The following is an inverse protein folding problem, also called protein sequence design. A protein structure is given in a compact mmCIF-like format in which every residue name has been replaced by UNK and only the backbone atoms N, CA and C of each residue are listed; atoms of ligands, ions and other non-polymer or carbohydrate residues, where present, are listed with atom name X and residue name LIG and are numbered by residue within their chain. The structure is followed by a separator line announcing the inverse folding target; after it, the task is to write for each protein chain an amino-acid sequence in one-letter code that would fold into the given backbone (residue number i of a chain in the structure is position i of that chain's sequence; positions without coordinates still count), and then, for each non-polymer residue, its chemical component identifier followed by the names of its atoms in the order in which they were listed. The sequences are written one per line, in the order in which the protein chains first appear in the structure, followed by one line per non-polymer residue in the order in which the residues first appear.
data_IF_674621811706
#
_entry.id   IF_674621811706
#
_cell.length_a   1.000
_cell.length_b   1.000
_cell.length_c   1.000
_cell.angle_alpha   90.00
_cell.angle_beta   90.00
_cell.angle_gamma   90.00
#
_symmetry.space_group_name_H-M   'P 1'
#
loop_
_entity.id
_entity.type
_entity.pdbx_description
1 polymer ?
#
# COMPACT_ATOMS: atom_id res chain seq x y z
N UNK A 1 27.07 -2.41 -4.04
CA UNK A 1 26.38 -1.71 -4.20
C UNK A 1 24.89 -2.00 -5.24
N UNK A 2 25.45 -1.72 -6.74
CA UNK A 2 24.68 -2.66 -7.24
C UNK A 2 23.97 -3.90 -7.00
N UNK A 3 24.88 -4.54 -6.17
CA UNK A 3 23.79 -5.76 -6.46
C UNK A 3 22.72 -5.86 -5.37
N UNK A 4 22.89 -5.07 -4.26
CA UNK A 4 21.48 -4.92 -3.49
C UNK A 4 20.54 -4.21 -3.63
N UNK A 5 21.10 -3.04 -4.71
CA UNK A 5 19.35 -2.64 -5.62
C UNK A 5 18.97 -3.64 -6.67
N UNK A 6 19.93 -3.95 -7.45
CA UNK A 6 18.92 -5.54 -8.35
C UNK A 6 18.40 -6.37 -7.49
N UNK A 7 18.49 -6.81 -6.18
CA UNK A 7 18.05 -7.92 -5.63
C UNK A 7 16.46 -6.67 -4.78
N UNK A 8 16.66 -5.56 -4.29
CA UNK A 8 15.67 -4.50 -4.00
C UNK A 8 14.57 -4.75 -5.44
N UNK A 9 15.10 -4.19 -6.28
CA UNK A 9 14.05 -4.12 -7.53
C UNK A 9 13.50 -5.08 -7.91
N UNK A 10 14.42 -6.57 -7.75
CA UNK A 10 13.21 -7.93 -7.72
C UNK A 10 12.05 -7.68 -6.98
N UNK A 11 12.25 -7.50 -5.31
CA UNK A 11 11.57 -7.75 -4.41
C UNK A 11 10.26 -6.14 -4.90
N UNK A 12 10.76 -5.65 -4.94
CA UNK A 12 9.77 -4.36 -5.59
C UNK A 12 8.72 -4.77 -6.98
N UNK A 13 9.13 -5.14 -7.66
CA UNK A 13 8.82 -6.00 -8.97
C UNK A 13 7.53 -6.92 -8.39
N UNK A 14 8.36 -8.36 -7.44
CA UNK A 14 7.09 -8.75 -7.22
C UNK A 14 5.73 -8.41 -6.22
N UNK A 15 6.28 -7.16 -5.54
CA UNK A 15 5.58 -6.66 -4.77
C UNK A 15 4.24 -5.68 -5.64
N UNK A 16 4.75 -5.44 -5.89
CA UNK A 16 3.65 -4.59 -7.33
C UNK A 16 2.50 -5.66 -8.00
N UNK A 17 3.16 -6.74 -8.71
CA UNK A 17 2.83 -7.89 -8.89
C UNK A 17 1.42 -8.44 -7.99
N UNK A 18 1.84 -8.35 -6.83
CA UNK A 18 0.88 -9.09 -5.61
C UNK A 18 -0.61 -8.13 -5.82
N UNK A 19 -1.44 -9.23 -5.89
CA UNK A 19 -3.19 -8.62 -5.57
C UNK A 19 -3.50 -8.67 -4.21
N UNK A 20 -3.23 -9.85 -4.03
CA UNK A 20 -3.71 -10.36 -2.21
C UNK A 20 -2.48 -11.01 -1.70
N UNK A 21 -1.59 -10.07 -0.63
CA UNK A 21 -1.12 -11.05 0.60
C UNK A 21 -1.09 -12.45 1.17
N UNK A 22 -2.39 -12.79 1.55
CA UNK A 22 -3.07 -13.70 1.21
C UNK A 22 -3.02 -15.16 1.01
N UNK A 23 -2.75 -14.98 -0.59
CA UNK A 23 -2.40 -16.36 -1.97
C UNK A 23 -0.97 -16.48 -1.63
N UNK A 24 0.07 -16.07 -0.67
CA UNK A 24 1.22 -16.10 -0.99
C UNK A 24 1.11 -17.30 0.26
N UNK A 25 1.72 -18.94 -0.36
CA UNK A 25 2.49 -19.88 0.67
C UNK A 25 3.50 -19.18 1.93
N UNK A 26 3.34 -20.09 2.75
CA UNK A 26 4.49 -19.92 3.57
C UNK A 26 5.68 -20.08 3.33
N UNK A 27 6.34 -21.07 2.53
CA UNK A 27 7.06 -20.87 1.57
C UNK A 27 7.54 -20.11 0.63
N UNK A 28 6.79 -18.91 -0.24
CA UNK A 28 6.50 -17.82 -0.92
C UNK A 28 7.11 -16.53 0.20
N UNK A 29 6.34 -16.40 1.10
CA UNK A 29 6.60 -15.43 2.17
C UNK A 29 7.89 -15.75 2.80
N UNK A 30 8.38 -16.82 3.22
CA UNK A 30 9.59 -16.85 3.34
C UNK A 30 11.00 -16.92 2.19
N UNK A 31 10.51 -17.20 1.09
CA UNK A 31 11.41 -16.87 -0.05
C UNK A 31 11.69 -15.16 -0.50
N UNK A 32 10.42 -14.28 0.00
CA UNK A 32 10.35 -13.35 -0.53
C UNK A 32 10.74 -12.41 0.76
N UNK A 33 10.84 -12.95 2.11
CA UNK A 33 11.73 -12.24 3.50
C UNK A 33 13.27 -12.62 3.02
N UNK A 34 13.55 -13.95 2.85
CA UNK A 34 15.19 -13.74 2.88
C UNK A 34 16.13 -13.26 1.60
N UNK A 35 14.65 -12.68 -0.02
CA UNK A 35 15.84 -11.86 -0.36
C UNK A 35 15.36 -10.42 -0.15
N UNK A 36 14.35 -10.09 0.77
CA UNK A 36 14.91 -8.41 1.15
C UNK A 36 15.69 -8.39 2.27
N UNK A 37 15.89 -9.42 2.92
CA UNK A 37 16.66 -9.31 3.91
C UNK A 37 18.38 -9.45 3.28
N UNK A 38 18.28 -9.79 2.43
CA UNK A 38 19.64 -9.56 1.09
C UNK A 38 20.02 -8.35 1.00
N UNK A 39 19.08 -7.20 0.87
CA UNK A 39 19.10 -5.88 0.38
C UNK A 39 18.82 -4.74 1.40
N UNK A 40 18.36 -5.22 2.32
CA UNK A 40 18.65 -4.37 3.72
C UNK A 40 19.73 -3.89 3.63
N UNK A 41 20.01 -2.52 3.85
CA UNK A 41 21.32 -1.72 4.76
C UNK A 41 21.28 -2.28 6.14
N UNK A 42 22.67 -1.91 6.39
CA UNK A 42 23.14 -1.80 8.03
C UNK A 42 22.81 -3.58 8.77
N UNK A 43 22.76 -5.04 7.94
CA UNK A 43 22.52 -6.19 7.78
C UNK A 43 21.43 -6.10 8.75
N UNK A 44 20.24 -5.84 8.21
CA UNK A 44 19.07 -5.66 8.58
C UNK A 44 18.70 -4.59 9.49
N UNK A 45 19.39 -4.01 9.96
CA UNK A 45 19.29 -3.15 11.29
C UNK A 45 18.35 -1.38 10.90
N UNK A 46 17.28 -1.34 11.82
CA UNK A 46 16.77 0.01 11.36
C UNK A 46 16.38 0.33 12.57
N UNK A 47 16.23 2.04 12.48
CA UNK A 47 16.15 3.01 13.50
C UNK A 47 15.08 3.58 13.92
N UNK A 48 14.64 3.70 15.14
CA UNK A 48 13.53 4.68 15.36
C UNK A 48 13.84 5.87 16.55
N UNK A 49 13.86 7.00 16.19
CA UNK A 49 13.97 7.73 17.20
C UNK A 49 12.43 8.51 18.14
N UNK A 50 12.74 8.52 19.38
CA UNK A 50 11.62 8.25 20.57
C UNK A 50 12.02 9.45 21.50
N UNK A 51 11.02 10.39 22.02
CA UNK A 51 11.19 11.39 23.38
C UNK A 51 11.20 10.46 24.41
N UNK A 52 11.87 11.06 25.33
CA UNK A 52 11.82 10.01 26.00
C UNK A 52 11.02 10.96 28.00
N UNK A 53 9.77 11.45 27.05
CA UNK A 53 9.01 12.07 27.83
C UNK A 53 7.90 12.39 27.34
N UNK A 54 6.57 12.56 28.01
CA UNK A 54 5.24 13.04 27.57
C UNK A 54 4.55 11.74 27.03
N UNK A 55 3.62 11.65 26.52
CA UNK A 55 2.46 11.24 26.21
C UNK A 55 3.38 9.97 24.76
N UNK A 56 3.96 10.35 24.21
CA UNK A 56 5.03 9.90 23.06
C UNK A 56 5.67 8.74 23.69
N UNK A 57 6.27 9.05 24.78
CA UNK A 57 7.05 7.74 25.42
C UNK A 57 5.98 7.06 26.42
N UNK A 58 5.19 7.13 26.76
CA UNK A 58 3.95 6.26 27.32
C UNK A 58 3.40 5.16 26.18
N UNK A 59 3.56 5.70 24.85
CA UNK A 59 3.40 5.17 23.80
C UNK A 59 3.95 4.22 23.06
N UNK A 60 5.03 4.71 23.19
CA UNK A 60 6.08 3.72 22.38
C UNK A 60 7.07 2.66 24.27
N UNK A 61 6.58 3.16 24.95
CA UNK A 61 7.30 1.94 26.37
C UNK A 61 5.81 1.15 26.05
N UNK A 62 4.83 1.10 25.80
CA UNK A 62 3.50 0.00 25.65
C UNK A 62 3.99 -0.86 24.48
N UNK A 63 4.22 -0.30 23.60
CA UNK A 63 4.51 -0.75 22.36
C UNK A 63 5.75 -2.14 22.79
N UNK A 64 6.98 -1.70 23.17
CA UNK A 64 8.09 -1.99 23.62
C UNK A 64 7.98 -3.45 24.62
N UNK A 65 7.35 -2.67 25.67
CA UNK A 65 6.68 -3.77 26.46
C UNK A 65 5.70 -5.25 26.19
N UNK A 66 5.17 -4.66 25.58
CA UNK A 66 4.15 -5.85 24.95
C UNK A 66 4.43 -6.30 23.49
N UNK A 67 5.70 -6.34 23.04
CA UNK A 67 6.08 -6.94 22.01
C UNK A 67 5.53 -6.54 20.76
N UNK A 68 4.37 -5.21 20.28
CA UNK A 68 4.33 -5.52 19.10
C UNK A 68 5.06 -3.72 18.31
N UNK A 69 4.40 -3.48 17.21
CA UNK A 69 4.88 -2.09 16.28
C UNK A 69 3.25 -1.54 16.09
N UNK A 70 3.80 -0.11 16.47
CA UNK A 70 2.53 0.71 16.30
C UNK A 70 2.69 1.31 14.77
N UNK A 71 1.45 0.92 14.04
CA UNK A 71 1.55 1.22 12.53
C UNK A 71 1.11 3.01 12.58
N UNK A 72 1.32 3.63 12.08
CA UNK A 72 0.53 5.24 12.72
C UNK A 72 -0.07 5.02 11.06
N UNK A 73 -1.63 5.66 11.79
CA UNK A 73 -2.10 6.38 9.93
C UNK A 73 -1.43 7.22 9.85
N UNK A 74 -1.50 7.37 8.07
CA UNK A 74 -1.16 8.01 7.33
C UNK A 74 -1.24 9.72 7.54
N UNK A 75 -2.76 9.42 7.46
CA UNK A 75 -3.79 11.13 8.28
C UNK A 75 -2.61 11.45 9.25
N UNK A 76 -2.17 11.12 9.53
CA UNK A 76 -1.41 11.41 11.32
C UNK A 76 -0.12 12.22 11.29
N UNK A 77 0.22 11.66 10.07
CA UNK A 77 1.84 11.83 9.72
C UNK A 77 2.12 13.45 10.23
N UNK A 78 3.55 13.77 10.45
CA UNK A 78 3.95 15.66 10.51
C UNK A 78 3.73 15.87 8.95
N UNK A 79 3.63 15.23 7.94
CA UNK A 79 4.17 15.80 6.80
C UNK A 79 2.65 15.55 5.98
N UNK A 80 1.95 16.55 5.37
CA UNK A 80 0.69 16.80 5.01
C UNK A 80 0.44 16.12 3.50
N UNK A 81 1.38 16.18 2.80
CA UNK A 81 1.34 15.71 1.19
C UNK A 81 1.91 14.11 1.25
N UNK A 82 2.79 13.77 2.33
CA UNK A 82 2.89 12.32 2.20
C UNK A 82 1.85 11.36 1.98
N UNK A 83 2.20 9.96 1.53
CA UNK A 83 1.24 8.88 1.42
C UNK A 83 0.32 9.71 0.25
N UNK A 84 0.60 10.43 -0.78
CA UNK A 84 -0.49 10.55 -1.71
C UNK A 84 0.09 10.75 -2.99
N UNK A 85 -0.79 10.73 -4.01
CA UNK A 85 -0.85 10.39 -5.57
C UNK A 85 -1.33 11.96 -6.13
N UNK A 86 -0.52 12.09 -6.90
CA UNK A 86 -0.38 13.25 -8.16
C UNK A 86 -1.07 12.49 -9.14
N UNK A 87 -2.61 13.64 -9.04
CA UNK A 87 -3.44 13.30 -10.34
C UNK A 87 -4.37 14.21 -10.85
N UNK A 88 -5.07 14.67 -11.66
CA UNK A 88 -5.30 15.40 -12.52
C UNK A 88 -6.70 14.86 -12.55
N UNK A 89 -7.78 15.19 -11.97
CA UNK A 89 -9.28 14.94 -11.55
C UNK A 89 -9.81 15.00 -13.02
N UNK A 90 -9.81 16.24 -13.52
CA UNK A 90 -10.61 16.68 -14.61
C UNK A 90 -10.21 15.76 -16.04
N UNK A 91 -8.68 15.31 -16.02
CA UNK A 91 -8.32 14.73 -17.31
C UNK A 91 -8.36 13.31 -17.37
N UNK A 92 -8.09 12.97 -15.83
CA UNK A 92 -8.46 11.54 -15.39
C UNK A 92 -10.38 11.33 -15.57
N UNK A 93 -11.06 12.21 -15.07
CA UNK A 93 -12.49 11.72 -15.58
C UNK A 93 -12.51 11.83 -17.42
N UNK A 94 -12.24 12.70 -17.63
CA UNK A 94 -12.35 12.76 -19.44
C UNK A 94 -11.71 11.36 -19.86
N UNK A 95 -10.37 11.08 -19.80
CA UNK A 95 -9.53 10.04 -20.26
C UNK A 95 -10.52 8.55 -20.02
N UNK A 96 -11.05 8.93 -18.45
CA UNK A 96 -12.00 7.49 -18.06
C UNK A 96 -13.55 7.66 -19.38
N UNK A 97 -13.75 8.72 -19.20
CA UNK A 97 -14.86 9.12 -20.02
C UNK A 97 -14.91 8.80 -22.12
N UNK A 98 -13.80 9.04 -22.16
CA UNK A 98 -13.36 8.49 -23.63
C UNK A 98 -13.25 7.01 -23.95
N UNK A 99 -12.51 6.51 -22.51
CA UNK A 99 -12.75 5.27 -22.29
C UNK A 99 -14.04 4.21 -22.58
N UNK A 100 -14.62 4.82 -21.40
CA UNK A 100 -15.90 4.13 -21.33
C UNK A 100 -16.93 4.56 -22.78
N UNK A 101 -16.85 5.37 -23.69
CA UNK A 101 -17.44 5.36 -24.59
C UNK A 101 -16.85 4.23 -25.94
N UNK A 102 -15.80 4.24 -25.72
CA UNK A 102 -14.52 3.28 -26.80
C UNK A 102 -14.76 2.05 -26.84
N UNK A 103 -15.41 1.12 -24.71
CA UNK A 103 -15.74 -0.30 -24.38
C UNK A 103 -17.03 -0.03 -23.87
N UNK A 104 -17.89 -0.04 -24.88
CA UNK A 104 -19.45 -0.43 -23.89
C UNK A 104 -19.24 -1.78 -23.61
N UNK A 105 -19.41 -2.73 -24.31
CA UNK A 105 -19.23 -4.11 -23.43
C UNK A 105 -19.03 -4.20 -22.56
N UNK A 106 -17.36 -3.27 -21.91
CA UNK A 106 -16.65 -3.94 -21.02
C UNK A 106 -17.80 -3.09 -19.83
N UNK A 107 -17.87 -2.32 -19.94
CA UNK A 107 -18.72 -1.05 -19.08
C UNK A 107 -20.26 -1.99 -18.42
N UNK A 108 -20.91 -2.67 -19.43
CA UNK A 108 -22.01 -3.80 -19.34
C UNK A 108 -21.43 -5.00 -18.89
N UNK A 109 -20.68 -5.34 -19.04
CA UNK A 109 -20.39 -6.84 -18.73
C UNK A 109 -19.69 -6.54 -16.90
N UNK A 110 -19.39 -5.31 -17.05
CA UNK A 110 -18.86 -5.26 -15.06
C UNK A 110 -20.02 -4.89 -14.51
N UNK A 111 -21.37 -4.04 -15.08
CA UNK A 111 -22.22 -3.60 -14.56
C UNK A 111 -22.88 -4.73 -14.02
N UNK A 112 -23.38 -5.59 -15.38
CA UNK A 112 -24.14 -6.89 -15.17
C UNK A 112 -23.67 -8.11 -13.67
N UNK A 113 -22.48 -8.32 -14.05
CA UNK A 113 -21.56 -8.55 -12.65
C UNK A 113 -22.00 -8.15 -11.73
N UNK A 114 -21.82 -6.82 -11.24
CA UNK A 114 -21.95 -6.20 -10.27
C UNK A 114 -23.78 -6.23 -9.35
N UNK A 115 -24.23 -6.24 -10.37
CA UNK A 115 -25.99 -6.27 -10.14
C UNK A 115 -25.85 -8.01 -10.00
N UNK A 116 -25.20 -9.13 -10.49
CA UNK A 116 -25.78 -10.45 -10.44
C UNK A 116 -25.11 -10.42 -8.60
N UNK A 117 -23.85 -9.81 -8.29
CA UNK A 117 -23.13 -10.03 -7.30
C UNK A 117 -24.18 -9.54 -6.16
N UNK A 118 -25.16 -8.52 -6.36
CA UNK A 118 -25.83 -7.64 -5.49
C UNK A 118 -27.41 -8.06 -5.20
N UNK A 119 -27.63 -9.61 -5.99
CA UNK A 119 -28.95 -9.77 -6.24
C UNK A 119 -30.34 -9.19 -6.96
N UNK A 120 -29.51 -8.05 -7.25
CA UNK A 120 -30.38 -7.46 -8.57
C UNK A 120 -30.65 -7.49 -9.75
N UNK A 121 -31.98 -7.67 -9.98
CA UNK A 121 -31.94 -7.88 -11.72
C UNK A 121 -31.69 -6.83 -12.18
N UNK A 122 -31.04 -6.07 -12.36
CA UNK A 122 -30.90 -4.98 -13.34
C UNK A 122 -31.93 -4.77 -14.57
N UNK A 123 -32.69 -5.39 -15.05
CA UNK A 123 -33.90 -5.89 -16.43
C UNK A 123 -35.24 -6.29 -15.32
N UNK A 124 -36.17 -5.77 -15.42
CA UNK A 124 -37.07 -5.93 -15.33
C UNK A 124 -37.74 -7.19 -16.22
N UNK A 125 -36.77 -8.16 -16.57
CA UNK A 125 -36.90 -9.71 -17.35
C UNK A 125 -36.84 -10.40 -16.28
N UNK A 126 -37.43 -11.57 -16.37
CA UNK A 126 -37.15 -12.50 -15.54
C UNK A 126 -35.72 -13.36 -16.21
N UNK A 127 -35.49 -14.22 -14.76
CA UNK A 127 -34.23 -14.88 -15.03
C UNK A 127 -33.95 -15.78 -16.19
N UNK A 128 -34.96 -15.92 -17.15
CA UNK A 128 -35.04 -16.89 -18.68
C UNK A 128 -34.44 -15.79 -19.75
N UNK A 129 -33.66 -14.12 -19.10
CA UNK A 129 -33.22 -13.30 -20.09
C UNK A 129 -31.72 -12.96 -20.17
N UNK A 130 -31.14 -13.64 -19.40
CA UNK A 130 -29.88 -13.21 -19.18
C UNK A 130 -28.52 -13.80 -20.06
N UNK A 131 -29.16 -14.88 -20.53
CA UNK A 131 -28.36 -16.14 -20.90
C UNK A 131 -28.47 -15.58 -22.57
N UNK A 132 -29.38 -15.30 -23.35
CA UNK A 132 -30.30 -14.99 -24.43
C UNK A 132 -29.22 -13.25 -24.57
N UNK A 133 -29.14 -12.42 -23.32
CA UNK A 133 -28.68 -10.92 -23.43
C UNK A 133 -26.94 -11.58 -23.71
N UNK A 134 -26.83 -12.58 -22.76
CA UNK A 134 -25.01 -12.60 -22.87
C UNK A 134 -24.77 -12.65 -24.60
N UNK A 135 -25.47 -13.76 -24.81
CA UNK A 135 -25.02 -14.50 -26.23
C UNK A 135 -25.15 -13.55 -27.65
N UNK A 136 -26.47 -12.34 -27.20
CA UNK A 136 -26.90 -11.62 -27.71
C UNK A 136 -25.79 -10.39 -27.66
N UNK A 137 -24.84 -10.33 -26.50
CA UNK A 137 -23.66 -9.04 -26.33
C UNK A 137 -22.15 -9.83 -26.96
N UNK A 138 -21.93 -11.27 -26.97
CA UNK A 138 -21.16 -11.82 -27.28
C UNK A 138 -20.52 -11.95 -28.59
N UNK A 139 -21.83 -10.96 -29.89
CA UNK A 139 -21.60 -10.86 -30.92
C UNK A 139 -21.91 -9.15 -31.41
N UNK A 140 -21.37 -8.81 -30.49
CA UNK A 140 -21.42 -6.67 -30.47
C UNK A 140 -19.69 -6.78 -30.69
N UNK A 141 -19.68 -5.70 -32.02
CA UNK A 141 -18.45 -5.41 -32.53
C UNK A 141 -17.20 -4.41 -31.71
N UNK A 142 -16.35 -4.82 -31.13
CA UNK A 142 -15.43 -4.20 -29.67
C UNK A 142 -14.70 -2.92 -30.71
N UNK A 143 -14.46 -3.23 -32.32
CA UNK A 143 -13.92 -1.79 -32.94
C UNK A 143 -14.85 -0.83 -33.31
N UNK A 144 -15.88 -1.25 -33.82
CA UNK A 144 -17.05 -0.31 -34.26
C UNK A 144 -18.17 0.06 -33.19
N UNK A 145 -17.93 -0.69 -32.71
CA UNK A 145 -18.97 -0.17 -30.95
C UNK A 145 -20.12 -0.44 -31.04
N UNK A 146 -20.38 -1.37 -32.03
CA UNK A 146 -21.88 -1.97 -32.45
C UNK A 146 -22.54 -3.27 -33.04
N UNK A 147 -23.48 -3.41 -32.27
CA UNK A 147 -24.41 -5.17 -32.22
C UNK A 147 -23.77 -5.73 -34.09
N UNK A 148 -23.77 -6.60 -34.07
CA UNK A 148 -23.88 -7.53 -35.26
C UNK A 148 -25.35 -7.97 -35.09
N UNK A 149 -25.86 -7.70 -35.80
CA UNK A 149 -27.62 -7.96 -35.79
C UNK A 149 -27.58 -9.21 -36.67
N UNK A 150 -26.48 -9.70 -37.33
CA UNK A 150 -27.15 -10.33 -38.31
C UNK A 150 -26.40 -11.88 -37.54
N UNK A 151 -25.56 -12.09 -36.74
CA UNK A 151 -24.43 -12.67 -36.43
C UNK A 151 -25.59 -12.96 -34.82
N UNK A 152 -25.79 -12.04 -34.04
CA UNK A 152 -26.91 -11.82 -32.38
C UNK A 152 -28.07 -12.71 -33.28
N UNK A 153 -28.71 -13.04 -34.36
CA UNK A 153 -29.93 -13.43 -35.18
C UNK A 153 -29.42 -14.88 -34.78
N UNK A 154 -28.44 -15.14 -35.52
CA UNK A 154 -27.72 -16.54 -35.52
C UNK A 154 -27.71 -16.90 -34.32
N UNK A 155 -26.98 -16.61 -33.67
CA UNK A 155 -26.66 -17.43 -32.12
C UNK A 155 -27.74 -17.25 -31.68
N UNK A 156 -29.52 -16.56 -31.63
CA UNK A 156 -30.49 -16.29 -30.53
C UNK A 156 -31.20 -17.69 -31.39
N UNK A 157 -31.47 -18.08 -32.74
CA UNK A 157 -32.58 -18.97 -33.27
C UNK A 157 -32.71 -20.08 -32.66
N UNK A 158 -31.79 -20.64 -31.70
CA UNK A 158 -31.35 -22.01 -31.32
C UNK A 158 -32.50 -21.78 -29.86
N UNK A 159 -32.93 -20.56 -29.73
CA UNK A 159 -33.53 -20.40 -28.74
C UNK A 159 -35.54 -20.69 -28.54
N UNK A 160 -35.37 -21.03 -29.66
CA UNK A 160 -36.91 -21.26 -30.23
C UNK A 160 -37.88 -20.05 -30.54
N UNK A 161 -37.43 -18.85 -30.24
CA UNK A 161 -38.08 -17.77 -30.58
C UNK A 161 -38.08 -17.46 -32.25
N UNK A 162 -39.23 -16.79 -32.74
CA UNK A 162 -39.39 -16.29 -33.84
C UNK A 162 -38.38 -15.02 -34.37
N UNK A 163 -38.27 -15.07 -35.52
CA UNK A 163 -36.99 -13.84 -35.94
C UNK A 163 -37.28 -12.36 -35.54
N UNK A 164 -39.11 -12.17 -35.73
CA UNK A 164 -39.50 -10.82 -35.42
C UNK A 164 -38.84 -10.82 -33.80
N UNK A 165 -39.43 -11.49 -32.58
CA UNK A 165 -38.87 -11.80 -31.33
C UNK A 165 -37.49 -11.23 -30.95
N UNK A 166 -36.72 -12.10 -31.71
CA UNK A 166 -35.24 -11.72 -31.86
C UNK A 166 -35.26 -10.48 -31.82
N UNK A 167 -35.65 -9.77 -33.13
CA UNK A 167 -35.19 -8.54 -33.60
C UNK A 167 -35.74 -7.86 -32.52
N UNK A 168 -36.95 -7.45 -32.41
CA UNK A 168 -37.87 -7.10 -31.18
C UNK A 168 -36.80 -6.37 -29.84
N UNK A 169 -36.13 -7.85 -29.20
CA UNK A 169 -35.07 -7.82 -28.09
C UNK A 169 -34.26 -7.12 -28.42
N UNK A 170 -33.36 -7.14 -29.67
CA UNK A 170 -32.09 -6.55 -29.82
C UNK A 170 -32.07 -5.16 -30.30
N UNK A 171 -33.66 -4.51 -30.50
CA UNK A 171 -33.40 -3.25 -30.39
C UNK A 171 -33.70 -2.63 -29.43
N UNK A 172 -34.37 -3.26 -28.38
CA UNK A 172 -34.77 -3.39 -27.04
C UNK A 172 -33.04 -3.06 -26.20
N UNK A 173 -32.44 -4.23 -26.55
CA UNK A 173 -31.40 -4.33 -26.00
C UNK A 173 -30.34 -2.58 -26.39
N UNK A 174 -30.20 -2.89 -27.98
CA UNK A 174 -29.42 -1.39 -28.68
C UNK A 174 -30.01 0.09 -27.90
N UNK A 175 -31.24 0.01 -27.76
CA UNK A 175 -31.70 1.64 -27.02
C UNK A 175 -31.72 1.74 -25.68
N UNK A 176 -31.70 0.07 -25.42
CA UNK A 176 -30.66 0.42 -23.99
C UNK A 176 -29.17 0.92 -23.49
N UNK A 177 -28.31 0.26 -24.33
CA UNK A 177 -27.06 0.73 -24.05
C UNK A 177 -26.98 2.06 -24.67
N UNK A 178 -27.84 2.34 -25.65
CA UNK A 178 -27.47 3.73 -26.13
C UNK A 178 -27.87 4.92 -25.29
N UNK A 179 -29.46 4.09 -24.66
CA UNK A 179 -30.04 5.41 -23.49
C UNK A 179 -29.24 5.12 -22.41
N UNK A 180 -28.65 4.17 -21.92
CA UNK A 180 -27.55 4.03 -20.86
C UNK A 180 -25.95 4.75 -20.99
N UNK A 181 -25.98 4.70 -22.06
CA UNK A 181 -24.47 5.78 -22.69
C UNK A 181 -24.85 7.18 -22.73
N UNK A 182 -26.34 7.39 -22.91
CA UNK A 182 -26.51 8.93 -22.43
C UNK A 182 -26.49 9.55 -21.49
N UNK A 183 -27.18 8.47 -20.73
CA UNK A 183 -28.25 8.83 -19.15
C UNK A 183 -26.92 8.65 -18.35
N UNK A 184 -25.81 7.87 -18.04
CA UNK A 184 -24.78 7.71 -17.06
C UNK A 184 -23.93 8.78 -16.83
N UNK A 185 -23.88 10.20 -17.06
CA UNK A 185 -23.24 11.26 -16.66
C UNK A 185 -23.12 11.27 -15.24
N UNK A 186 -24.13 10.60 -14.40
CA UNK A 186 -23.83 10.48 -13.24
C UNK A 186 -23.26 9.39 -12.18
N UNK A 187 -23.70 8.17 -12.85
CA UNK A 187 -22.33 7.19 -13.03
C UNK A 187 -20.54 7.85 -13.13
N UNK A 188 -20.46 8.47 -14.16
CA UNK A 188 -19.09 8.92 -14.72
C UNK A 188 -18.98 10.11 -13.46
N UNK A 189 -19.81 10.71 -13.06
CA UNK A 189 -19.64 11.95 -11.28
C UNK A 189 -19.07 11.25 -10.44
N UNK A 190 -20.25 9.53 -10.26
CA UNK A 190 -19.96 9.15 -8.88
C UNK A 190 -18.27 8.29 -9.36
N UNK A 191 -17.92 8.02 -10.35
CA UNK A 191 -16.55 7.60 -10.50
C UNK A 191 -15.60 8.77 -10.47
N UNK A 192 -15.60 9.98 -10.67
CA UNK A 192 -15.27 11.27 -10.74
C UNK A 192 -14.99 11.79 -9.03
N UNK A 193 -16.28 11.76 -8.59
CA UNK A 193 -16.74 11.95 -6.58
C UNK A 193 -15.35 11.07 -6.25
N UNK A 194 -15.36 10.39 -6.32
CA UNK A 194 -14.76 8.57 -5.50
C UNK A 194 -13.29 9.02 -5.81
N UNK A 195 -12.95 9.69 -7.24
CA UNK A 195 -11.40 9.94 -7.15
C UNK A 195 -11.00 11.54 -6.41
N UNK A 196 -12.04 12.38 -6.68
CA UNK A 196 -11.50 13.92 -5.65
C UNK A 196 -11.14 13.42 -4.54
N UNK A 197 -11.54 12.35 -3.53
CA UNK A 197 -11.08 12.48 -2.16
C UNK A 197 -10.57 10.93 -1.89
N UNK A 198 -9.75 10.48 -3.10
CA UNK A 198 -8.48 9.47 -3.22
C UNK A 198 -7.24 9.46 -2.36
N UNK A 199 -6.71 10.45 -2.22
CA UNK A 199 -5.98 10.90 -1.15
C UNK A 199 -5.81 11.04 0.39
N UNK A 200 -7.02 11.62 0.81
CA UNK A 200 -7.92 11.33 1.94
C UNK A 200 -7.89 9.88 2.12
N UNK A 201 -8.75 9.10 1.61
CA UNK A 201 -9.30 7.59 1.69
C UNK A 201 -7.97 7.22 2.00
N UNK A 202 -6.83 7.00 0.89
CA UNK A 202 -5.46 6.23 1.34
C UNK A 202 -5.25 6.96 2.20
N UNK A 203 -4.49 8.30 2.74
CA UNK A 203 -4.31 8.27 4.00
C UNK A 203 -4.78 7.83 5.00
N UNK A 204 -6.01 7.78 5.18
CA UNK A 204 -7.24 6.90 6.32
C UNK A 204 -6.72 6.01 6.15
N UNK A 205 -7.01 4.96 4.79
CA UNK A 205 -6.74 3.50 5.16
C UNK A 205 -5.51 3.29 5.51
N UNK A 206 -4.29 4.06 5.17
CA UNK A 206 -2.93 3.72 4.73
C UNK A 206 -2.12 3.78 6.85
N UNK A 207 -1.40 2.65 6.76
CA UNK A 207 -0.96 2.38 7.92
C UNK A 207 0.82 2.47 8.10
N UNK A 208 1.49 3.02 8.35
CA UNK A 208 3.05 3.29 8.29
C UNK A 208 3.82 3.27 9.33
N UNK A 209 4.83 2.23 9.33
CA UNK A 209 6.24 1.99 10.20
C UNK A 209 7.36 2.72 9.50
N UNK A 210 7.15 4.15 10.04
CA UNK A 210 8.75 4.70 10.00
C UNK A 210 9.57 4.03 10.47
N UNK A 211 10.89 3.99 9.68
CA UNK A 211 12.61 3.34 9.78
C UNK A 211 13.35 4.10 9.51
N UNK A 212 14.58 4.73 10.25
CA UNK A 212 15.63 4.95 9.67
C UNK A 212 17.02 4.02 9.60
N UNK A 213 17.75 4.19 8.10
CA UNK A 213 18.99 3.33 8.49
C UNK A 213 19.61 3.53 8.95
N UNK A 214 19.71 5.49 9.88
CA UNK A 214 21.01 5.50 11.07
C UNK A 214 20.29 5.70 12.50
N UNK A 215 21.13 5.38 13.32
CA UNK A 215 20.75 6.08 14.90
C UNK A 215 21.47 7.04 15.44
N UNK A 216 22.67 7.62 14.08
CA UNK A 216 23.58 8.78 14.54
C UNK A 216 22.92 9.87 13.86
N UNK A 217 22.30 9.92 13.16
CA UNK A 217 21.77 11.27 12.42
C UNK A 217 21.26 12.69 13.13
N UNK A 218 22.46 13.68 13.78
CA UNK A 218 22.01 14.76 13.97
C UNK A 218 20.68 15.58 14.02
N UNK A 219 20.21 15.72 13.02
CA UNK A 219 18.88 16.07 12.83
C UNK A 219 17.42 15.27 12.86
N UNK A 220 17.83 14.01 12.95
CA UNK A 220 16.93 13.22 13.69
C UNK A 220 16.82 13.18 15.44
N UNK A 221 17.87 13.11 15.78
CA UNK A 221 18.09 13.23 17.21
C UNK A 221 17.38 14.74 17.84
N UNK A 222 17.67 15.43 16.59
CA UNK A 222 17.10 16.96 17.32
C UNK A 222 15.42 17.21 16.85
N UNK A 223 15.25 16.73 15.51
CA UNK A 223 13.59 16.70 15.28
C UNK A 223 12.81 15.79 15.98
N UNK A 224 13.16 14.43 16.12
CA UNK A 224 12.07 13.55 16.93
C UNK A 224 12.51 13.44 18.27
N UNK A 225 13.58 13.91 19.09
CA UNK A 225 13.95 13.47 20.36
C UNK A 225 14.36 14.76 21.65
N UNK A 226 14.41 16.12 20.84
CA UNK A 226 14.71 17.31 21.13
C UNK A 226 16.60 17.30 21.69
N UNK A 227 17.16 16.40 21.23
CA UNK A 227 18.23 15.89 21.55
C UNK A 227 18.43 15.02 22.76
N UNK A 228 17.32 14.76 23.51
CA UNK A 228 17.03 14.52 24.61
C UNK A 228 16.12 13.23 24.54
N UNK A 229 15.95 12.17 24.21
CA UNK A 229 15.47 10.82 24.05
C UNK A 229 15.99 9.80 24.03
N UNK A 230 15.71 8.68 23.36
CA UNK A 230 16.30 7.38 22.39
C UNK A 230 16.04 6.89 21.52
N UNK A 231 16.69 5.98 21.00
CA UNK A 231 16.67 5.50 19.74
C UNK A 231 16.37 3.86 19.69
N UNK A 232 15.51 2.81 18.78
CA UNK A 232 15.18 2.05 19.50
C UNK A 232 15.71 1.37 17.85
N UNK A 233 16.67 0.15 18.53
CA UNK A 233 17.41 -0.73 17.01
C UNK A 233 16.23 -2.04 16.78
N UNK A 234 15.60 -2.07 15.64
CA UNK A 234 15.28 -3.00 15.09
C UNK A 234 16.02 -3.76 13.89
N UNK A 235 15.97 -5.52 14.38
CA UNK A 235 16.49 -6.29 13.88
C UNK A 235 15.56 -7.10 12.90
N UNK A 236 15.67 -6.92 11.47
CA UNK A 236 14.76 -7.50 10.59
C UNK A 236 14.81 -8.77 10.81
N UNK A 237 16.03 -9.74 10.96
CA UNK A 237 15.96 -11.06 10.62
C UNK A 237 15.71 -11.37 11.93
N UNK A 238 14.93 -11.07 13.24
CA UNK A 238 14.18 -11.44 13.97
C UNK A 238 12.74 -11.29 13.10
N UNK A 239 12.19 -10.64 12.27
CA UNK A 239 11.15 -11.57 11.24
C UNK A 239 10.90 -12.67 10.54
N UNK A 240 12.41 -13.47 10.49
CA UNK A 240 12.09 -14.92 10.19
C UNK A 240 11.48 -15.60 10.98
N UNK A 241 11.41 -15.56 12.97
CA UNK A 241 10.78 -15.82 13.70
C UNK A 241 9.45 -15.84 14.30
N UNK A 242 9.03 -14.40 13.71
CA UNK A 242 7.57 -14.22 13.48
C UNK A 242 6.35 -15.15 13.74
N UNK A 243 5.00 -14.98 13.54
CA UNK A 243 4.15 -15.56 13.15
C UNK A 243 3.90 -15.62 11.69
N UNK A 244 3.45 -16.38 10.85
CA UNK A 244 3.22 -16.76 9.09
C UNK A 244 2.16 -14.78 8.93
N UNK A 245 1.47 -14.81 9.91
CA UNK A 245 0.42 -13.58 9.66
C UNK A 245 1.35 -12.15 9.90
N UNK A 246 2.36 -12.32 10.97
CA UNK A 246 3.22 -10.84 10.69
C UNK A 246 3.77 -10.97 9.77
N UNK A 247 4.58 -12.06 9.32
CA UNK A 247 5.89 -11.98 8.48
C UNK A 247 5.08 -11.70 6.78
N UNK A 248 4.07 -12.27 6.54
CA UNK A 248 3.44 -12.04 5.35
C UNK A 248 3.55 -10.64 5.70
N UNK A 249 3.41 -9.48 6.48
CA UNK A 249 2.82 -8.17 6.38
C UNK A 249 4.17 -7.28 5.97
N UNK A 250 5.47 -8.05 6.62
CA UNK A 250 6.76 -7.58 6.33
C UNK A 250 7.09 -7.35 4.99
N UNK A 251 6.63 -8.20 3.94
CA UNK A 251 7.01 -8.10 2.43
C UNK A 251 6.59 -6.76 1.59
N UNK A 252 5.66 -6.30 2.63
CA UNK A 252 5.25 -4.48 2.22
C UNK A 252 6.36 -3.47 2.80
N UNK A 253 7.42 -3.47 3.13
CA UNK A 253 8.61 -2.71 3.64
C UNK A 253 9.39 -2.59 2.53
N UNK A 254 9.23 -1.13 2.27
CA UNK A 254 9.60 -0.54 0.87
C UNK A 254 10.73 0.67 1.26
N UNK A 255 11.39 0.89 0.62
CA UNK A 255 12.42 2.19 0.48
C UNK A 255 11.98 3.01 0.30
N UNK A 256 12.26 4.28 1.07
CA UNK A 256 11.50 5.08 0.50
C UNK A 256 12.41 6.19 -0.41
N UNK A 257 11.51 6.63 -1.83
CA UNK A 257 11.86 7.27 -2.36
C UNK A 257 11.79 9.26 -2.14
N UNK A 258 13.18 9.63 -3.15
CA UNK A 258 13.27 11.43 -2.46
C UNK A 258 13.03 12.12 -3.97
N UNK A 259 11.56 12.65 -3.79
CA UNK A 259 11.55 13.31 -5.35
C UNK A 259 10.55 14.52 -4.99
N UNK A 260 10.79 15.85 -5.50
CA UNK A 260 10.10 16.83 -5.27
C UNK A 260 9.13 16.91 -6.46
N UNK A 261 9.34 16.42 -7.42
CA UNK A 261 8.63 16.24 -8.28
C UNK A 261 7.68 14.79 -8.84
N UNK A 262 6.68 14.34 -8.68
CA UNK A 262 5.45 13.38 -8.69
C UNK A 262 5.12 13.02 -10.31
N UNK A 263 5.37 12.59 -11.30
CA UNK A 263 4.86 12.55 -12.51
C UNK A 263 2.83 12.21 -12.03
N UNK A 264 1.91 12.38 -13.25
CA UNK A 264 0.78 12.07 -12.81
C UNK A 264 1.05 11.11 -13.19
N UNK A 265 -0.18 10.56 -11.83
CA UNK A 265 -0.95 8.67 -11.98
C UNK A 265 -1.98 9.23 -12.92
N UNK A 266 -2.20 8.19 -13.87
CA UNK A 266 -3.78 8.21 -14.15
C UNK A 266 -4.21 6.82 -13.80
N UNK A 267 -5.54 7.27 -13.78
CA UNK A 267 -6.25 5.86 -13.02
C UNK A 267 -7.39 5.08 -14.34
N UNK A 268 -6.96 5.42 -15.25
CA UNK A 268 -7.27 4.60 -16.43
C UNK A 268 -6.89 3.41 -16.57
N UNK A 269 -5.36 3.22 -16.18
CA UNK A 269 -5.19 1.71 -15.93
C UNK A 269 -5.81 1.14 -14.87
N UNK A 270 -6.26 1.67 -14.17
CA UNK A 270 -6.86 0.87 -13.02
C UNK A 270 -8.50 0.49 -13.79
N UNK A 271 -9.12 1.53 -14.22
CA UNK A 271 -10.76 1.47 -14.59
C UNK A 271 -10.11 0.11 -16.00
N UNK A 272 -9.36 0.34 -16.75
CA UNK A 272 -8.98 -0.76 -17.73
C UNK A 272 -8.85 -2.42 -17.25
N UNK A 273 -8.12 -2.41 -16.29
CA UNK A 273 -8.00 -3.61 -15.09
C UNK A 273 -9.28 -4.20 -14.92
N UNK A 274 -9.96 -3.01 -14.40
CA UNK A 274 -11.47 -3.71 -13.36
C UNK A 274 -12.34 -3.95 -14.53
N UNK A 275 -12.38 -2.94 -15.54
CA UNK A 275 -13.33 -3.58 -16.78
C UNK A 275 -12.69 -4.78 -17.61
N UNK A 276 -11.68 -5.05 -17.89
CA UNK A 276 -11.01 -6.27 -18.02
C UNK A 276 -11.45 -7.47 -17.11
N UNK A 277 -12.05 -7.38 -15.96
CA UNK A 277 -12.41 -8.16 -15.41
C UNK A 277 -11.08 -9.30 -14.46
N UNK A 278 -10.04 -8.19 -14.02
CA UNK A 278 -9.10 -8.83 -13.05
C UNK A 278 -8.09 -9.73 -13.89
N UNK A 279 -8.00 -10.22 -15.23
CA UNK A 279 -7.63 -10.89 -15.71
C UNK A 279 -5.99 -10.40 -16.49
N UNK A 280 -5.81 -9.13 -16.82
CA UNK A 280 -4.79 -8.52 -17.62
C UNK A 280 -3.83 -7.55 -16.14
N UNK A 281 -2.66 -8.80 -16.40
CA UNK A 281 -1.99 -8.69 -14.81
C UNK A 281 -0.51 -7.65 -15.51
N UNK A 282 -0.51 -7.31 -16.80
CA UNK A 282 0.44 -6.22 -17.11
C UNK A 282 -0.09 -4.86 -16.72
N UNK A 283 -1.70 -4.68 -16.89
CA UNK A 283 -1.94 -3.63 -16.40
C UNK A 283 -1.96 -3.27 -15.35
N UNK A 284 -2.40 -4.53 -14.30
CA UNK A 284 -2.28 -4.20 -12.70
C UNK A 284 -0.75 -3.96 -12.14
N UNK A 285 0.38 -4.84 -12.52
CA UNK A 285 1.73 -4.35 -12.01
C UNK A 285 2.01 -3.27 -12.46
N UNK A 286 1.85 -2.39 -14.13
CA UNK A 286 2.02 -1.27 -14.32
C UNK A 286 1.14 -0.15 -13.35
N UNK A 287 -0.35 -0.32 -12.96
CA UNK A 287 -1.06 0.79 -12.25
C UNK A 287 -0.28 0.32 -10.66
N UNK A 288 0.32 -1.06 -10.36
CA UNK A 288 0.10 -0.81 -8.65
C UNK A 288 1.85 -0.13 -8.61
N UNK A 289 2.83 -0.31 -9.80
CA UNK A 289 3.67 0.03 -9.94
C UNK A 289 3.88 1.71 -9.70
N UNK A 290 3.05 2.70 -10.28
CA UNK A 290 2.93 4.27 -10.08
C UNK A 290 2.47 4.17 -9.54
N UNK A 291 1.33 3.70 -8.58
CA UNK A 291 0.54 4.00 -7.87
C UNK A 291 1.28 3.74 -6.21
N UNK A 292 2.40 2.70 -6.04
CA UNK A 292 3.00 2.43 -4.97
C UNK A 292 4.30 3.37 -5.13
N UNK A 293 4.93 3.67 -5.99
CA UNK A 293 5.53 4.54 -5.95
C UNK A 293 5.52 5.80 -5.70
N UNK A 294 4.26 6.71 -5.77
CA UNK A 294 3.64 7.49 -5.11
C UNK A 294 3.70 7.56 -4.18
N UNK A 295 3.12 6.88 -3.85
CA UNK A 295 2.92 6.44 -2.52
C UNK A 295 3.98 6.07 -0.89
N UNK A 296 4.98 5.86 -1.40
CA UNK A 296 6.23 5.85 -0.73
C UNK A 296 7.65 6.63 -1.28
N UNK A 297 7.16 7.64 -2.07
CA UNK A 297 7.54 8.81 -2.17
C UNK A 297 7.71 10.24 -1.51
N UNK A 298 8.82 10.08 -1.05
CA UNK A 298 8.66 11.95 -0.10
C UNK A 298 9.46 13.04 -1.08
N UNK A 299 9.34 14.56 -0.36
CA UNK A 299 9.53 15.41 -0.99
C UNK A 299 10.76 15.12 -0.28
N UNK A 300 12.23 15.47 -0.89
CA UNK A 300 13.74 15.50 -1.32
C UNK A 300 14.07 16.50 0.20
N UNK A 301 13.41 17.55 0.68
CA UNK A 301 13.82 18.37 2.05
C UNK A 301 13.84 16.70 3.00
N UNK A 302 13.12 15.57 2.80
CA UNK A 302 12.81 14.46 3.68
C UNK A 302 14.11 13.72 4.00
N UNK A 303 15.07 14.01 2.80
CA UNK A 303 15.94 12.90 2.36
C UNK A 303 16.63 12.46 3.31
N UNK A 304 17.19 13.61 4.71
CA UNK A 304 17.89 12.95 5.52
C UNK A 304 17.54 11.79 6.91
N UNK A 305 16.10 12.11 6.20
CA UNK A 305 15.45 10.55 7.60
C UNK A 305 16.09 9.09 7.01
N UNK A 306 16.38 9.05 5.55
CA UNK A 306 17.05 7.94 4.94
C UNK A 306 15.60 6.21 5.32
N UNK A 307 14.87 6.81 5.03
CA UNK A 307 13.35 5.88 5.50
C UNK A 307 13.69 4.70 4.62
N UNK A 308 13.13 3.72 5.47
CA UNK A 308 12.16 2.36 4.56
C UNK A 308 11.27 2.44 5.68
N UNK A 309 10.06 1.86 5.09
CA UNK A 309 8.81 1.88 5.85
C UNK A 309 7.86 0.55 5.40
N UNK A 310 7.41 -0.07 6.37
CA UNK A 310 6.00 -0.78 6.43
C UNK A 310 4.77 -0.08 5.76
N UNK A 311 4.84 0.00 4.40
CA UNK A 311 3.45 0.49 3.86
C UNK A 311 2.41 -0.88 3.70
N UNK A 312 0.84 -0.63 4.95
CA UNK A 312 -0.06 -1.48 4.84
C UNK A 312 -1.22 -0.78 4.54
N UNK A 313 -2.51 -1.70 3.92
CA UNK A 313 -3.99 -0.69 3.74
C UNK A 313 -4.70 -1.95 4.64
N UNK A 314 -5.54 -1.20 5.06
CA UNK A 314 -6.80 -2.07 5.60
C UNK A 314 -6.55 -3.00 6.90
N UNK A 315 -5.32 -2.54 7.60
CA UNK A 315 -5.25 -3.09 8.52
C UNK A 315 -5.38 -2.66 10.38
N UNK A 316 -4.35 -3.22 11.26
CA UNK A 316 -5.04 -2.77 12.70
C UNK A 316 -3.72 -1.78 12.83
N UNK A 317 -4.12 -1.09 13.80
CA UNK A 317 -2.49 0.13 14.00
C UNK A 317 -2.06 -0.67 14.76
N UNK A 318 -2.04 -1.60 15.53
CA UNK A 318 -1.06 -2.79 16.17
C UNK A 318 -0.73 -3.92 15.56
N UNK A 319 0.61 -4.19 15.30
CA UNK A 319 1.41 -5.41 14.91
C UNK A 319 2.09 -6.21 15.90
N UNK A 320 1.56 -7.36 16.03
CA UNK A 320 2.58 -8.17 17.15
C UNK A 320 3.89 -8.66 16.34
N UNK A 321 5.09 -7.71 16.59
CA UNK A 321 6.38 -8.09 16.21
C UNK A 321 7.58 -7.88 16.95
N UNK A 322 7.61 -8.81 17.79
CA UNK A 322 8.92 -8.42 18.71
C UNK A 322 10.26 -8.12 18.20
N UNK A 323 10.82 -7.58 17.48
CA UNK A 323 11.89 -7.35 16.48
C UNK A 323 12.75 -6.44 17.22
N UNK A 324 12.30 -6.07 18.27
CA UNK A 324 13.67 -4.71 18.98
C UNK A 324 15.08 -5.72 19.55
N UNK A 325 15.86 -5.12 19.46
CA UNK A 325 17.82 -5.75 19.39
C UNK A 325 18.25 -4.81 20.15
N UNK A 326 18.05 -3.46 20.06
CA UNK A 326 18.98 -2.42 20.78
C UNK A 326 18.17 -1.45 21.19
N UNK A 327 18.76 -0.65 22.30
CA UNK A 327 18.17 0.97 22.33
C UNK A 327 19.24 2.12 22.84
N UNK A 328 19.28 3.10 22.06
CA UNK A 328 20.36 4.02 22.26
C UNK A 328 19.66 5.31 23.00
N UNK A 329 20.32 5.13 23.86
CA UNK A 329 19.63 6.51 25.15
C UNK A 329 20.69 7.34 25.14
N UNK A 330 19.78 9.06 25.49
CA UNK A 330 21.03 9.99 25.54
C UNK A 330 21.13 9.83 26.88
N UNK A 331 22.51 10.10 27.40
CA UNK A 331 22.93 9.86 28.99
C UNK A 331 22.41 10.66 29.69
N UNK A 332 21.79 11.59 29.44
CA UNK A 332 20.97 13.44 30.23
C UNK A 332 19.34 12.26 30.84
N UNK A 333 19.18 10.86 30.06
CA UNK A 333 17.66 10.64 30.15
C UNK A 333 17.77 9.07 31.16
N UNK A 334 19.28 8.65 31.18
CA UNK A 334 19.23 7.42 31.71
C UNK A 334 19.09 7.74 33.10
N UNK A 335 19.07 8.81 34.07
CA UNK A 335 18.78 9.31 35.65
C UNK A 335 17.12 9.36 35.49
N UNK A 336 16.36 9.75 34.47
CA UNK A 336 14.86 9.80 34.59
C UNK A 336 14.05 8.69 35.22
N UNK A 337 13.12 8.72 35.75
CA UNK A 337 12.12 7.97 36.09
C UNK A 337 11.78 7.07 34.57
N UNK A 338 11.79 7.72 33.61
CA UNK A 338 11.13 7.57 32.27
C UNK A 338 12.49 6.35 31.79
N UNK A 339 13.98 7.36 31.54
CA UNK A 339 15.50 6.60 31.29
C UNK A 339 15.19 5.12 32.62
N UNK A 340 15.05 5.09 33.38
CA UNK A 340 15.34 3.93 34.37
C UNK A 340 14.40 2.86 33.66
N UNK A 341 13.07 3.05 33.43
CA UNK A 341 12.29 2.26 33.06
C UNK A 341 12.71 1.38 32.12
N UNK A 342 13.18 2.47 30.71
CA UNK A 342 12.97 1.67 29.31
C UNK A 342 14.72 0.69 29.43
N UNK A 343 15.28 0.91 30.43
CA UNK A 343 16.66 0.27 31.00
C UNK A 343 16.22 -0.95 31.41
N UNK A 344 15.26 -0.65 32.28
CA UNK A 344 15.14 -2.02 32.89
C UNK A 344 14.64 -3.23 32.59
N UNK A 345 13.15 -2.62 31.00
CA UNK A 345 12.38 -3.32 30.41
C UNK A 345 13.94 -3.51 29.35
N UNK A 346 14.61 -2.90 28.64
CA UNK A 346 15.78 -3.41 28.02
C UNK A 346 16.69 -4.46 28.78
N UNK A 347 17.31 -4.47 29.75
CA UNK A 347 17.67 -5.61 30.46
C UNK A 347 16.92 -6.63 30.82
N UNK A 348 15.29 -6.41 30.97
CA UNK A 348 14.63 -7.92 31.19
C UNK A 348 13.96 -8.31 29.70
N UNK A 349 14.48 -7.87 28.43
CA UNK A 349 13.96 -7.93 27.38
C UNK A 349 15.55 -8.98 26.74
N UNK A 350 16.82 -8.91 27.50
CA UNK A 350 17.46 -8.75 26.83
C UNK A 350 18.53 -8.10 25.39
N UNK A 351 17.82 -6.72 25.40
CA UNK A 351 18.32 -5.88 24.34
C UNK A 351 19.72 -5.22 24.82
N UNK A 352 20.47 -5.22 23.80
CA UNK A 352 21.84 -4.20 24.23
C UNK A 352 21.48 -2.83 24.50
N UNK A 353 22.24 -2.10 25.21
CA UNK A 353 22.02 -0.82 25.80
C UNK A 353 23.51 0.03 24.77
N UNK A 354 22.97 1.46 24.28
CA UNK A 354 24.12 2.24 24.00
C UNK A 354 23.53 3.55 24.62
N UNK A 355 24.98 4.17 25.48
CA UNK A 355 24.62 5.45 26.18
C UNK A 355 25.21 6.70 24.69
N UNK A 356 23.97 7.42 24.38
CA UNK A 356 24.82 8.81 23.56
C UNK A 356 25.55 9.65 24.65
N UNK A 357 26.34 10.17 24.38
CA UNK A 357 26.86 11.00 24.95
C UNK A 357 27.89 11.85 24.09
N UNK A 358 28.02 13.01 24.66
CA UNK A 358 29.47 13.58 23.78
C UNK A 358 30.80 13.21 24.47
N UNK A 359 31.99 13.10 22.94
CA UNK A 359 33.11 12.54 23.43
C UNK A 359 33.82 13.69 24.45
N UNK A 360 34.81 13.17 24.48
CA UNK A 360 35.85 14.11 25.84
C UNK A 360 36.08 15.57 25.62
N UNK A 361 35.89 16.37 24.41
CA UNK A 361 36.07 17.56 24.16
C UNK A 361 34.99 18.30 23.13
N UNK A 362 33.79 17.84 23.21
CA UNK A 362 32.37 18.12 23.10
C UNK A 362 32.24 18.23 21.23
N UNK A 363 32.70 17.66 20.12
CA UNK A 363 32.69 17.61 19.06
C UNK A 363 31.84 16.84 18.48
N UNK A 364 31.82 15.93 19.25
CA UNK A 364 30.89 14.86 18.40
C UNK A 364 30.23 13.99 19.73
N UNK A 365 28.94 13.32 19.01
CA UNK A 365 28.26 12.09 19.93
C UNK A 365 28.93 10.97 19.61
N UNK A 366 29.23 10.10 20.58
CA UNK A 366 29.64 8.74 21.05
C UNK A 366 28.87 8.10 21.30
N UNK A 367 28.53 6.40 20.73
CA UNK A 367 27.76 5.44 21.50
C UNK A 367 28.35 4.14 22.23
N UNK A 368 28.89 4.62 24.06
CA UNK A 368 28.90 3.53 24.29
C UNK A 368 27.78 2.08 24.96
N UNK A 369 28.14 1.39 24.58
CA UNK A 369 27.48 0.10 25.01
C UNK A 369 28.24 -0.68 26.35
N UNK A 370 26.49 -0.60 27.38
CA UNK A 370 26.82 -0.92 28.80
C UNK A 370 27.39 -2.49 29.14
N UNK A 371 26.74 -3.27 28.01
CA UNK A 371 27.16 -4.70 28.08
C UNK A 371 28.39 -4.88 28.30
N UNK A 372 29.29 -4.30 27.73
CA UNK A 372 31.18 -4.12 28.36
C UNK A 372 31.19 -4.54 29.69
N UNK A 373 30.92 -5.02 30.32
CA UNK A 373 32.16 -5.32 31.78
C UNK A 373 33.25 -5.20 31.23
N UNK A 374 33.83 -3.77 31.72
CA UNK A 374 34.51 -3.71 32.15
C UNK A 374 35.09 -4.72 33.38
N UNK A 375 35.76 -6.23 32.80
CA UNK A 375 36.02 -6.90 34.27
C UNK A 375 37.31 -5.81 34.37
N UNK A 376 36.85 -5.46 35.60
CA UNK A 376 38.06 -4.53 36.48
C UNK A 376 38.47 -6.06 36.99
N UNK A 377 39.48 -6.01 36.93
CA UNK A 377 40.60 -6.98 37.86
C UNK A 377 41.60 -6.08 38.06
#
# INVERSE_FOLDING_TARGET
MEQAEEIYNKHFDEMVGANNLDEYSEADVNRVLNRLLKCLPNNGKFYKYRKCEGEFFDLAFDSLKNGYIWLAQASTLNDDVDTTINFDPEKDIEDVKQYLRSHPIEVLNWIFKKAEESGKNLFGFNKFNNDMFFKALSCYDLEIGKLNKSKAIKALSNYGYSVSKINKFLNEMDDFIRNFMVTNEDVLKQIAENYLSINKKIRDMAHIFSLSECYDSDTMWAYYTDNKGFCIEYDFKKVMDLPIVSKRLFMSFYKVLYNDKKERCSFLLDIKYYLGGYKDKDLLVESNRKMITQLITKQEKWRYEREWRLFLCNTENKLDADIVSAIYIDKSMCNTDNGKKLLDLAKERNWRVYIRKLNYIGTKHIYECIDDKTEDK
#
